data_IF_945634647175
#
_entry.id   IF_945634647175
#
_cell.length_a   1.000
_cell.length_b   1.000
_cell.length_c   1.000
_cell.angle_alpha   90.00
_cell.angle_beta   90.00
_cell.angle_gamma   90.00
#
_symmetry.space_group_name_H-M   'P 1'
#
loop_
_entity.id
_entity.type
_entity.pdbx_description
1 polymer ?
#
# COMPACT_ATOMS: atom_id res chain seq x y z
N UNK A 1 -6.29 -21.50 -11.14
CA UNK A 1 -5.46 -22.08 -9.36
C UNK A 1 -5.56 -20.94 -8.58
N UNK A 2 -5.80 -21.86 -7.76
CA UNK A 2 -5.81 -21.16 -5.79
C UNK A 2 -4.07 -20.60 -5.93
N UNK A 3 -3.83 -19.35 -5.59
CA UNK A 3 -2.44 -18.94 -4.70
C UNK A 3 -2.06 -19.89 -4.18
N UNK A 4 -0.96 -20.63 -4.14
CA UNK A 4 -0.56 -21.07 -2.73
C UNK A 4 -0.39 -20.30 -2.37
N UNK A 5 -0.81 -20.25 -0.52
CA UNK A 5 -0.05 -19.02 0.44
C UNK A 5 0.77 -19.69 1.24
N UNK A 6 2.03 -19.38 1.37
CA UNK A 6 3.01 -19.98 2.38
C UNK A 6 2.63 -19.10 3.73
N UNK A 7 2.52 -20.14 4.55
CA UNK A 7 2.81 -19.14 5.83
C UNK A 7 3.91 -17.96 6.28
N UNK A 8 4.99 -18.77 5.52
CA UNK A 8 6.31 -18.16 6.10
C UNK A 8 6.76 -17.18 4.49
N UNK A 9 5.58 -16.82 4.10
CA UNK A 9 6.42 -15.69 3.11
C UNK A 9 6.83 -14.35 3.62
N UNK A 10 7.64 -13.81 2.93
CA UNK A 10 8.70 -12.44 3.35
C UNK A 10 7.19 -11.48 3.02
N UNK A 11 6.41 -11.49 2.16
CA UNK A 11 5.15 -10.38 2.45
C UNK A 11 3.97 -10.74 2.70
N UNK A 12 3.72 -11.62 3.54
CA UNK A 12 2.93 -11.78 4.12
C UNK A 12 2.78 -12.84 5.20
N UNK A 13 2.02 -13.62 5.91
CA UNK A 13 1.86 -14.58 7.07
C UNK A 13 2.51 -14.27 8.41
N UNK A 14 2.65 -15.91 9.38
CA UNK A 14 3.37 -15.27 10.42
C UNK A 14 4.71 -14.51 10.49
N UNK A 15 5.24 -14.74 9.61
CA UNK A 15 6.59 -14.39 9.54
C UNK A 15 6.59 -12.74 9.22
N UNK A 16 6.07 -12.01 8.22
CA UNK A 16 5.83 -10.83 7.84
C UNK A 16 5.54 -9.83 9.44
N UNK A 17 4.01 -10.54 9.41
CA UNK A 17 3.38 -10.19 11.57
C UNK A 17 4.36 -9.95 12.57
N UNK A 18 5.02 -11.18 11.93
CA UNK A 18 6.21 -11.27 13.60
C UNK A 18 7.11 -10.00 13.35
N UNK A 19 7.62 -9.79 12.40
CA UNK A 19 8.71 -9.12 12.31
C UNK A 19 8.25 -7.44 12.00
N UNK A 20 6.48 -6.77 11.66
CA UNK A 20 6.41 -5.64 11.72
C UNK A 20 6.05 -5.46 13.16
N UNK A 21 5.64 -6.93 13.65
CA UNK A 21 5.48 -6.24 15.84
C UNK A 21 6.72 -6.14 16.35
N UNK A 22 7.72 -6.78 16.17
CA UNK A 22 9.20 -6.49 16.64
C UNK A 22 9.69 -5.32 15.60
N UNK A 23 9.44 -4.63 14.72
CA UNK A 23 10.54 -3.61 14.36
C UNK A 23 8.72 -2.39 14.40
N UNK A 24 8.15 -2.28 15.43
CA UNK A 24 7.13 -1.43 15.79
C UNK A 24 7.43 -0.24 15.68
N UNK A 25 8.64 0.12 16.66
CA UNK A 25 9.11 1.47 16.48
C UNK A 25 9.83 1.83 15.66
N UNK A 26 10.39 1.31 15.05
CA UNK A 26 11.37 1.29 13.58
C UNK A 26 10.54 2.09 12.89
N UNK A 27 8.89 1.50 12.44
CA UNK A 27 7.97 1.44 11.55
C UNK A 27 6.98 2.75 11.67
N UNK A 28 7.11 3.34 13.26
CA UNK A 28 6.19 4.46 13.58
C UNK A 28 6.60 5.45 12.85
N UNK A 29 7.53 5.98 12.29
CA UNK A 29 7.22 7.29 11.67
C UNK A 29 6.83 7.18 10.31
N UNK A 30 6.80 6.04 9.68
CA UNK A 30 6.09 5.67 8.65
C UNK A 30 5.05 5.31 8.91
N UNK A 31 4.71 5.09 9.13
CA UNK A 31 2.86 4.58 9.73
C UNK A 31 2.31 5.67 10.05
N UNK A 32 2.62 6.53 10.84
CA UNK A 32 2.56 7.97 11.25
C UNK A 32 2.15 9.25 9.95
N UNK A 33 3.12 8.73 8.73
CA UNK A 33 3.06 9.91 7.94
C UNK A 33 1.89 9.11 6.98
N UNK A 34 2.04 7.71 6.75
CA UNK A 34 0.67 7.39 5.86
C UNK A 34 -0.72 7.44 6.62
N UNK A 35 -0.90 7.61 8.12
CA UNK A 35 -1.84 7.95 8.29
C UNK A 35 -2.30 9.02 8.16
N UNK A 36 -1.65 10.27 8.63
CA UNK A 36 -1.83 11.36 8.36
C UNK A 36 -2.05 11.72 6.66
N UNK A 37 -1.64 11.62 5.79
CA UNK A 37 -1.92 11.11 4.46
C UNK A 37 -3.34 10.86 4.22
N UNK A 38 -3.85 9.33 4.34
CA UNK A 38 -4.79 8.60 4.41
C UNK A 38 -6.33 10.37 5.26
N UNK A 39 -5.45 10.56 6.36
CA UNK A 39 -6.50 11.69 6.54
C UNK A 39 -6.99 12.72 6.14
N UNK A 40 -5.84 13.04 5.40
CA UNK A 40 -6.74 14.40 4.20
C UNK A 40 -6.91 13.56 3.12
N UNK A 41 -7.06 12.10 2.86
CA UNK A 41 -7.73 11.51 1.23
C UNK A 41 -9.43 11.62 2.30
N UNK A 42 -10.04 12.72 1.56
CA UNK A 42 -11.31 12.17 1.76
C UNK A 42 -12.38 11.96 0.51
N UNK A 43 -12.17 10.29 0.15
CA UNK A 43 -12.74 10.32 -1.09
C UNK A 43 -14.09 10.21 -0.42
N UNK A 44 -15.73 10.86 -1.50
CA UNK A 44 -16.88 10.97 -1.28
C UNK A 44 -17.14 9.56 -1.25
N UNK A 45 -18.58 9.52 -0.33
CA UNK A 45 -19.39 8.20 -0.66
C UNK A 45 -18.69 7.28 0.94
N UNK A 46 -19.58 5.79 1.16
CA UNK A 46 -19.52 5.38 2.41
C UNK A 46 -19.02 4.03 2.54
N UNK A 47 -18.55 4.17 1.20
CA UNK A 47 -18.01 2.74 0.94
C UNK A 47 -16.71 2.54 0.64
N UNK A 48 -16.06 1.71 1.07
CA UNK A 48 -14.76 1.36 1.08
C UNK A 48 -14.26 0.25 0.66
N UNK A 49 -13.19 -0.15 -0.49
CA UNK A 49 -12.53 -1.34 -0.89
C UNK A 49 -10.80 -1.42 -0.05
N UNK A 50 -10.60 -2.23 0.56
CA UNK A 50 -9.66 -2.54 0.50
C UNK A 50 -8.50 -3.23 0.36
N UNK A 51 -7.57 -3.20 -0.06
CA UNK A 51 -6.93 -3.98 -1.04
C UNK A 51 -5.55 -4.12 -0.45
N UNK A 52 -5.17 -5.71 0.04
CA UNK A 52 -4.17 -5.71 0.67
C UNK A 52 -3.82 -5.15 1.96
N UNK A 53 -5.17 -4.64 2.55
CA UNK A 53 -4.53 -4.06 3.97
C UNK A 53 -3.64 -5.06 5.19
N UNK A 54 -3.85 -6.03 4.80
CA UNK A 54 -2.64 -6.94 6.06
C UNK A 54 -3.69 -6.54 7.61
N UNK A 55 -2.81 -6.88 8.45
CA UNK A 55 -3.61 -6.32 9.67
C UNK A 55 -3.79 -4.73 9.65
N UNK A 56 -3.47 -4.43 9.13
CA UNK A 56 -4.48 -2.67 9.01
C UNK A 56 -3.25 -1.64 9.65
N UNK A 57 -1.93 -2.09 9.76
CA UNK A 57 -0.71 -1.87 10.71
C UNK A 57 -0.46 0.26 10.38
N UNK A 58 -1.08 0.13 9.01
CA UNK A 58 -0.49 1.90 8.38
C UNK A 58 -1.94 2.32 8.58
N UNK A 59 -3.47 1.66 8.53
CA UNK A 59 -4.75 2.36 8.41
C UNK A 59 -5.37 3.13 9.70
N UNK A 60 -5.47 4.20 10.05
CA UNK A 60 -6.10 4.60 10.90
C UNK A 60 -7.28 4.32 11.54
N UNK A 61 -7.60 3.70 12.40
CA UNK A 61 -9.09 3.30 13.18
C UNK A 61 -9.82 4.50 12.77
N UNK A 62 -10.02 6.04 13.02
CA UNK A 62 -11.05 7.18 12.92
C UNK A 62 -11.05 7.44 11.24
N UNK A 63 -10.16 7.09 10.74
CA UNK A 63 -9.88 7.10 9.18
C UNK A 63 -11.47 6.20 8.50
N UNK A 64 -11.34 5.05 9.20
CA UNK A 64 -11.88 3.80 8.99
C UNK A 64 -13.36 3.97 9.32
N UNK A 65 -13.23 4.47 10.52
CA UNK A 65 -14.50 4.73 11.21
C UNK A 65 -15.38 5.92 10.36
N UNK A 66 -15.01 6.58 9.07
CA UNK A 66 -16.02 7.15 8.27
C UNK A 66 -16.69 6.33 7.42
N UNK A 67 -16.45 5.60 7.09
CA UNK A 67 -17.05 4.60 6.02
C UNK A 67 -18.36 3.56 6.75
N UNK A 68 -19.04 3.72 6.11
CA UNK A 68 -20.10 2.68 6.98
C UNK A 68 -20.13 0.93 5.95
N UNK A 69 -19.80 0.69 4.76
CA UNK A 69 -19.36 -0.50 4.79
C UNK A 69 -17.68 -0.41 4.44
N UNK A 70 -17.16 -1.68 4.54
CA UNK A 70 -16.06 -1.86 4.24
C UNK A 70 -15.92 -3.27 3.93
N UNK A 71 -15.00 -3.30 2.70
CA UNK A 71 -14.86 -4.83 1.96
C UNK A 71 -13.70 -4.54 1.89
N UNK A 72 -12.44 -5.85 2.48
CA UNK A 72 -11.16 -5.75 2.70
C UNK A 72 -11.00 -7.42 2.05
N UNK A 73 -9.84 -6.97 0.76
CA UNK A 73 -9.65 -7.90 -0.17
C UNK A 73 -7.96 -8.55 0.41
N UNK A 74 -7.77 -9.71 1.02
CA UNK A 74 -6.21 -9.93 1.42
C UNK A 74 -6.41 -11.54 1.09
N UNK A 75 -4.89 -12.01 0.72
CA UNK A 75 -4.30 -13.36 0.47
C UNK A 75 -3.92 -13.98 1.89
N UNK A 76 -3.59 -13.47 2.83
CA UNK A 76 -3.32 -13.42 4.13
C UNK A 76 -4.61 -13.89 5.08
N UNK A 77 -4.67 -15.34 5.11
CA UNK A 77 -5.25 -16.00 6.05
C UNK A 77 -5.39 -15.22 7.83
N UNK A 78 -4.49 -15.01 8.01
CA UNK A 78 -4.30 -14.30 9.27
C UNK A 78 -4.57 -13.25 9.47
N UNK A 79 -4.57 -12.40 8.22
CA UNK A 79 -4.92 -10.76 8.04
C UNK A 79 -6.01 -9.97 8.57
N UNK A 80 -7.40 -11.03 8.52
CA UNK A 80 -8.81 -10.91 8.71
C UNK A 80 -8.75 -10.66 10.47
N UNK A 81 -8.08 -11.79 11.24
CA UNK A 81 -8.15 -11.53 12.92
C UNK A 81 -7.57 -10.19 13.40
N UNK A 82 -5.97 -10.19 12.87
CA UNK A 82 -5.57 -9.52 13.26
C UNK A 82 -5.76 -7.76 12.91
N UNK A 83 -6.52 -7.56 11.65
CA UNK A 83 -7.29 -6.44 11.22
C UNK A 83 -8.34 -6.10 12.68
N UNK A 84 -9.10 -7.23 12.42
CA UNK A 84 -10.13 -7.10 13.88
C UNK A 84 -9.98 -6.78 15.17
N UNK A 85 -8.86 -7.36 15.41
CA UNK A 85 -7.71 -7.03 16.85
C UNK A 85 -7.06 -5.03 16.64
N UNK A 86 -7.17 -5.05 15.47
CA UNK A 86 -6.29 -3.60 15.55
C UNK A 86 -7.48 -2.63 15.52
N UNK A 87 -8.58 -2.77 14.99
CA UNK A 87 -9.42 -1.89 14.25
C UNK A 87 -10.97 -2.61 14.73
N UNK A 88 -11.44 -2.87 16.48
CA UNK A 88 -12.25 -3.75 16.86
C UNK A 88 -13.58 -2.98 16.91
N UNK A 89 -13.50 -1.64 16.19
CA UNK A 89 -14.77 -0.48 16.04
C UNK A 89 -15.11 -1.06 14.58
N UNK A 90 -14.69 -1.09 13.86
CA UNK A 90 -14.73 -1.64 12.79
C UNK A 90 -15.66 -2.73 12.23
N UNK A 91 -16.81 -2.66 12.70
CA UNK A 91 -17.81 -3.76 12.81
C UNK A 91 -18.66 -4.31 11.44
N UNK A 92 -19.03 -3.11 10.43
CA UNK A 92 -19.16 -3.92 9.09
C UNK A 92 -17.91 -3.72 8.21
N UNK A 93 -17.28 -4.88 8.25
CA UNK A 93 -16.16 -5.36 7.75
C UNK A 93 -16.64 -6.62 6.61
N UNK A 94 -16.78 -6.32 5.28
CA UNK A 94 -16.52 -7.35 4.64
C UNK A 94 -15.36 -8.22 4.26
N UNK A 95 -14.83 -9.55 4.64
CA UNK A 95 -13.23 -10.10 4.54
C UNK A 95 -13.37 -10.94 3.30
N UNK A 96 -12.68 -11.06 2.20
CA UNK A 96 -12.74 -11.81 0.75
C UNK A 96 -11.45 -12.58 0.87
N UNK A 97 -10.89 -13.55 0.83
CA UNK A 97 -9.46 -13.86 0.75
C UNK A 97 -9.84 -14.59 -0.70
N UNK A 98 -8.68 -13.68 -1.48
CA UNK A 98 -8.47 -13.77 -3.00
C UNK A 98 -8.04 -12.85 -3.37
N UNK A 99 -7.53 -12.94 -4.55
CA UNK A 99 -6.29 -12.38 -5.28
C UNK A 99 -6.99 -10.71 -5.92
N UNK A 100 -6.47 -9.46 -6.12
CA UNK A 100 -6.78 -8.38 -6.40
C UNK A 100 -7.30 -8.42 -7.74
N UNK A 101 -6.99 -9.40 -8.34
CA UNK A 101 -7.03 -9.97 -10.19
C UNK A 101 -8.49 -10.25 -10.24
N UNK A 102 -8.68 -10.90 -9.72
CA UNK A 102 -9.93 -12.03 -9.48
C UNK A 102 -10.99 -11.40 -8.53
N UNK A 103 -10.55 -10.85 -7.57
CA UNK A 103 -12.02 -10.54 -6.67
C UNK A 103 -12.24 -9.08 -6.89
N UNK A 104 -11.17 -7.95 -6.99
CA UNK A 104 -11.67 -6.80 -7.70
C UNK A 104 -12.94 -6.20 -8.12
N UNK A 105 -12.42 -6.85 -9.64
CA UNK A 105 -13.75 -6.40 -10.81
C UNK A 105 -15.20 -7.14 -10.48
N UNK A 106 -15.67 -8.04 -9.73
CA UNK A 106 -16.58 -8.50 -9.41
C UNK A 106 -17.46 -7.06 -7.60
N UNK A 107 -16.09 -7.23 -7.62
CA UNK A 107 -16.95 -6.18 -6.17
C UNK A 107 -16.77 -4.27 -6.20
N UNK A 108 -15.94 -4.28 -7.36
CA UNK A 108 -16.95 -2.82 -7.81
C UNK A 108 -17.79 -2.65 -8.82
N UNK A 109 -18.31 -3.97 -9.15
CA UNK A 109 -19.43 -4.14 -10.32
C UNK A 109 -20.99 -4.40 -9.43
N UNK A 110 -20.36 -4.65 -7.48
CA UNK A 110 -21.57 -4.59 -6.85
C UNK A 110 -21.47 -3.70 -5.89
N UNK A 111 -20.36 -2.65 -5.75
CA UNK A 111 -20.09 -1.52 -5.59
C UNK A 111 -19.86 -0.20 -6.49
N UNK A 112 -20.39 0.11 -7.02
CA UNK A 112 -19.90 1.30 -7.98
C UNK A 112 -19.61 2.89 -7.59
N UNK A 113 -19.67 2.91 -6.06
CA UNK A 113 -19.37 4.08 -5.77
C UNK A 113 -18.40 4.41 -4.72
N UNK A 114 -17.99 2.56 -4.32
CA UNK A 114 -17.00 2.54 -3.24
C UNK A 114 -15.76 3.21 -3.71
N UNK A 115 -15.10 3.91 -2.67
CA UNK A 115 -13.62 4.05 -2.80
C UNK A 115 -12.52 3.29 -2.63
N UNK A 116 -11.42 3.04 -2.79
CA UNK A 116 -10.82 1.65 -3.16
C UNK A 116 -9.20 2.09 -2.31
N UNK A 117 -8.87 1.53 -1.80
CA UNK A 117 -7.44 1.73 -1.49
C UNK A 117 -6.32 0.55 -1.48
N UNK A 118 -5.26 0.58 -2.52
CA UNK A 118 -4.87 -0.54 -2.17
C UNK A 118 -3.29 -0.07 -1.25
N UNK A 119 -2.93 -0.65 -0.27
CA UNK A 119 -2.46 -1.10 0.84
C UNK A 119 -1.32 -1.69 0.71
N UNK A 120 -0.06 -1.25 0.33
CA UNK A 120 1.22 -1.29 -0.25
C UNK A 120 1.24 -3.04 -0.65
N UNK A 121 0.42 -3.56 -1.87
CA UNK A 121 0.45 -4.28 -2.56
C UNK A 121 0.93 -4.34 -3.72
N UNK A 122 0.74 -2.96 -4.75
CA UNK A 122 0.89 -2.53 -5.84
C UNK A 122 2.41 -2.87 -6.14
N UNK A 123 3.28 -2.83 -5.23
CA UNK A 123 4.61 -2.71 -5.33
C UNK A 123 5.44 -3.98 -5.30
N UNK A 124 4.89 -5.00 -5.03
CA UNK A 124 4.76 -6.07 -4.57
C UNK A 124 4.48 -6.79 -5.44
N UNK A 125 3.87 -6.85 -6.55
CA UNK A 125 3.25 -7.54 -7.72
C UNK A 125 4.05 -8.11 -8.91
N UNK A 126 5.15 -7.13 -8.66
CA UNK A 126 6.63 -7.21 -9.60
C UNK A 126 7.39 -8.38 -9.07
N UNK A 127 7.27 -8.61 -8.03
CA UNK A 127 7.87 -9.96 -7.07
C UNK A 127 7.28 -11.20 -7.45
N UNK A 128 5.87 -11.00 -7.60
CA UNK A 128 5.45 -12.77 -7.31
C UNK A 128 4.58 -12.85 -8.65
N UNK A 129 4.11 -12.02 -9.42
CA UNK A 129 3.52 -12.31 -10.77
C UNK A 129 4.38 -11.23 -11.81
N UNK A 130 4.47 -12.70 -13.10
CA UNK A 130 5.05 -12.40 -13.74
C UNK A 130 3.88 -11.45 -15.12
N UNK A 131 2.56 -11.48 -14.92
CA UNK A 131 1.73 -10.74 -15.69
C UNK A 131 1.21 -9.32 -15.01
N UNK A 132 2.48 -8.66 -13.53
CA UNK A 132 2.53 -7.88 -13.39
C UNK A 132 2.37 -6.06 -13.99
N UNK A 133 3.22 -6.04 -15.15
CA UNK A 133 2.85 -5.21 -15.95
C UNK A 133 2.08 -4.88 -16.59
N UNK A 134 1.06 -6.06 -17.31
CA UNK A 134 -0.17 -5.69 -17.69
C UNK A 134 -1.45 -5.22 -17.05
N UNK A 135 -0.94 -6.07 -15.44
CA UNK A 135 -2.13 -5.67 -14.19
C UNK A 135 -1.99 -4.23 -14.06
N UNK A 136 -1.03 -3.76 -13.65
CA UNK A 136 -0.48 -2.28 -13.65
C UNK A 136 -1.35 -1.28 -14.42
N UNK A 137 -0.69 -1.96 -16.14
CA UNK A 137 -1.54 -0.91 -16.91
C UNK A 137 -3.05 -0.95 -17.01
N UNK A 138 -3.75 -1.73 -16.74
CA UNK A 138 -5.24 -2.34 -16.77
C UNK A 138 -5.57 -1.73 -15.80
N UNK A 139 -5.20 -1.35 -14.45
CA UNK A 139 -5.41 -1.03 -13.16
C UNK A 139 -6.54 0.79 -13.09
N UNK A 140 -5.49 1.13 -14.26
CA UNK A 140 -6.54 3.14 -14.04
C UNK A 140 -7.82 2.85 -14.78
N UNK A 141 -7.65 2.21 -15.77
CA UNK A 141 -8.94 1.46 -16.70
C UNK A 141 -10.28 1.30 -15.89
N UNK A 142 -9.39 0.30 -14.97
CA UNK A 142 -10.90 -0.29 -14.31
C UNK A 142 -11.25 0.20 -13.26
N UNK A 143 -10.20 1.63 -12.47
CA UNK A 143 -10.76 2.39 -11.80
C UNK A 143 -11.08 3.63 -12.27
N UNK A 144 -11.72 4.02 -13.47
CA UNK A 144 -11.81 5.25 -14.24
C UNK A 144 -12.98 5.60 -13.53
N UNK A 145 -14.07 5.44 -13.14
CA UNK A 145 -15.02 5.65 -12.01
C UNK A 145 -15.42 5.44 -10.74
N UNK A 146 -13.84 5.48 -10.27
CA UNK A 146 -13.68 5.29 -8.76
C UNK A 146 -12.74 6.44 -8.11
N UNK A 147 -13.36 6.70 -6.79
CA UNK A 147 -11.97 7.79 -6.39
C UNK A 147 -10.70 6.20 -5.50
N UNK A 148 -10.27 6.53 -6.20
CA UNK A 148 -9.00 5.13 -5.58
C UNK A 148 -7.43 6.15 -4.85
N UNK A 149 -6.93 5.49 -4.61
CA UNK A 149 -5.74 5.32 -3.92
C UNK A 149 -4.85 4.43 -3.63
N UNK A 150 -3.56 4.85 -3.86
CA UNK A 150 -2.50 3.51 -3.46
C UNK A 150 -1.08 4.13 -2.84
N UNK A 151 -0.61 3.31 -1.56
CA UNK A 151 0.69 3.78 -1.53
C UNK A 151 1.00 2.55 -1.41
N UNK A 152 2.35 2.39 -2.23
CA UNK A 152 2.77 0.92 -2.78
C UNK A 152 4.26 0.97 -2.87
N UNK A 153 5.83 -0.21 -2.56
CA UNK A 153 6.97 0.73 -2.79
C UNK A 153 7.57 0.54 -4.07
N UNK A 154 7.82 1.90 -4.56
CA UNK A 154 8.27 2.41 -5.80
C UNK A 154 9.88 2.31 -6.24
N UNK A 155 10.85 2.79 -4.99
CA UNK A 155 12.15 1.76 -4.64
C UNK A 155 12.31 1.02 -3.82
N UNK A 156 13.05 0.16 -3.70
CA UNK A 156 13.92 -0.45 -2.47
C UNK A 156 15.55 -0.53 -2.58
N UNK A 157 16.00 0.49 -1.51
CA UNK A 157 17.58 0.10 -1.71
C UNK A 157 18.35 -0.21 -0.26
N UNK A 158 19.80 -1.03 -0.28
CA UNK A 158 20.70 -1.12 0.95
C UNK A 158 21.15 0.04 0.92
N UNK A 159 20.93 0.59 2.14
CA UNK A 159 21.01 2.00 2.47
C UNK A 159 21.55 2.07 4.03
N UNK A 160 22.42 2.43 4.47
CA UNK A 160 22.56 2.65 6.20
C UNK A 160 22.32 3.51 6.49
N UNK A 161 21.09 3.19 7.83
CA UNK A 161 19.96 4.44 8.43
C UNK A 161 20.78 5.03 9.54
N UNK A 162 21.55 5.18 9.50
CA UNK A 162 22.73 6.12 10.99
C UNK A 162 23.42 6.92 9.71
N UNK A 163 23.41 6.60 8.41
CA UNK A 163 23.58 7.67 7.39
C UNK A 163 22.57 9.05 7.08
N UNK A 164 21.36 8.55 7.32
CA UNK A 164 20.33 9.18 6.71
C UNK A 164 18.54 8.91 8.44
N UNK A 165 19.35 9.43 9.10
CA UNK A 165 18.55 9.28 10.31
C UNK A 165 16.95 10.52 10.28
N UNK A 166 17.21 12.02 9.05
CA UNK A 166 16.75 12.69 9.17
C UNK A 166 15.94 13.02 8.10
N UNK A 167 16.14 11.78 7.37
CA UNK A 167 14.74 11.27 5.62
C UNK A 167 13.73 11.36 6.49
N UNK A 168 13.02 12.80 5.77
CA UNK A 168 11.40 13.12 5.56
C UNK A 168 10.66 12.78 4.13
N UNK A 169 9.49 13.16 4.49
CA UNK A 169 8.95 12.50 3.55
C UNK A 169 9.05 13.94 2.59
N UNK A 170 8.20 13.55 1.26
CA UNK A 170 8.78 14.62 0.47
C UNK A 170 7.28 14.51 -0.70
N UNK A 171 7.06 15.89 -1.12
CA UNK A 171 5.95 15.97 -2.81
C UNK A 171 6.49 16.27 -3.60
N UNK A 172 6.39 15.65 -4.56
CA UNK A 172 6.53 15.68 -6.55
C UNK A 172 5.75 15.76 -7.42
N UNK A 173 5.41 16.51 -8.02
CA UNK A 173 4.39 16.74 -9.25
C UNK A 173 4.93 15.94 -9.95
N UNK A 174 5.53 14.76 -9.94
CA UNK A 174 5.95 13.68 -10.68
C UNK A 174 6.41 12.34 -10.30
N UNK A 175 6.63 11.15 -10.63
CA UNK A 175 7.48 10.43 -10.12
C UNK A 175 8.91 10.59 -9.99
N UNK A 176 9.15 10.35 -8.76
CA UNK A 176 10.40 9.97 -8.27
C UNK A 176 11.30 9.00 -9.58
N UNK A 177 12.53 9.60 -9.72
CA UNK A 177 13.37 9.29 -10.54
C UNK A 177 14.45 8.47 -9.47
N UNK A 178 15.53 7.63 -10.27
CA UNK A 178 16.76 7.07 -9.96
C UNK A 178 17.54 8.42 -9.17
N UNK A 179 17.64 9.48 -10.18
CA UNK A 179 18.91 10.57 -10.14
C UNK A 179 17.82 11.94 -8.36
N UNK A 180 16.59 11.41 -8.47
CA UNK A 180 16.49 11.59 -7.02
C UNK A 180 16.65 11.52 -6.06
N UNK A 181 16.99 10.23 -6.44
CA UNK A 181 17.86 9.58 -4.76
C UNK A 181 19.40 9.92 -4.56
N UNK A 182 20.07 10.05 -5.84
CA UNK A 182 21.01 10.68 -5.71
C UNK A 182 20.95 11.95 -5.52
N UNK A 183 20.01 12.95 -5.30
CA UNK A 183 20.36 14.47 -4.99
C UNK A 183 19.96 14.11 -3.77
N UNK A 184 19.45 13.40 -2.82
CA UNK A 184 19.26 12.76 -1.76
C UNK A 184 20.61 12.34 -0.58
N UNK A 185 21.55 12.26 -1.61
CA UNK A 185 22.53 11.96 -1.33
C UNK A 185 22.48 10.35 -0.62
N UNK A 186 21.44 9.52 -1.43
CA UNK A 186 21.43 8.10 -1.11
C UNK A 186 22.19 7.41 -2.54
N UNK A 187 23.31 7.57 -2.60
CA UNK A 187 24.11 6.34 -3.23
C UNK A 187 23.36 4.95 -3.56
N UNK A 188 24.34 3.97 -3.94
CA UNK A 188 23.66 2.59 -4.25
C UNK A 188 22.84 1.83 -5.14
N UNK A 189 22.71 0.94 -5.51
CA UNK A 189 21.96 0.24 -6.14
C UNK A 189 20.40 0.64 -5.54
N UNK A 190 19.76 0.69 -6.30
CA UNK A 190 18.58 0.94 -5.82
C UNK A 190 17.08 -0.12 -7.13
N UNK A 191 16.08 -1.21 -6.54
CA UNK A 191 15.54 -1.82 -7.19
C UNK A 191 14.20 -0.87 -7.50
N UNK A 192 14.10 -0.35 -8.77
CA UNK A 192 12.82 0.03 -9.33
C UNK A 192 11.58 -1.12 -8.98
N UNK A 193 10.20 -1.29 -8.68
CA UNK A 193 9.66 -1.71 -8.54
C UNK A 193 8.23 -1.85 -9.71
N UNK A 194 8.56 -0.88 -10.66
CA UNK A 194 8.34 -0.83 -12.10
C UNK A 194 6.06 -0.29 -12.14
N UNK A 195 6.07 0.16 -10.90
CA UNK A 195 4.85 1.13 -10.48
C UNK A 195 4.50 2.13 -11.29
N UNK A 196 5.44 2.62 -12.13
CA UNK A 196 5.54 4.26 -12.94
C UNK A 196 4.10 4.43 -14.16
N UNK A 197 3.52 3.81 -14.21
CA UNK A 197 2.39 3.43 -15.19
C UNK A 197 0.85 3.75 -14.69
N UNK A 198 1.34 3.39 -13.18
CA UNK A 198 0.06 4.05 -12.50
C UNK A 198 -0.97 4.79 -11.71
N UNK A 199 0.07 6.33 -12.86
CA UNK A 199 -0.85 7.65 -12.43
C UNK A 199 -0.19 8.07 -13.62
N UNK A 200 -0.70 9.40 -13.61
CA UNK A 200 0.23 10.08 -15.23
C UNK A 200 1.12 10.62 -14.57
N UNK A 201 2.10 11.17 -15.65
CA UNK A 201 3.23 11.89 -16.03
C UNK A 201 3.31 12.96 -14.87
N UNK A 202 2.54 13.52 -14.93
CA UNK A 202 2.46 15.09 -14.07
C UNK A 202 1.49 14.53 -12.98
N UNK A 203 1.40 14.29 -12.12
CA UNK A 203 0.30 13.76 -11.02
C UNK A 203 1.34 14.07 -9.64
N UNK A 204 0.39 14.51 -8.82
CA UNK A 204 1.34 14.97 -7.67
C UNK A 204 1.01 13.68 -6.82
N UNK A 205 2.22 13.23 -6.03
CA UNK A 205 2.61 12.48 -5.34
C UNK A 205 3.31 12.58 -4.36
N UNK A 206 3.10 11.77 -2.92
CA UNK A 206 4.11 11.73 -1.74
C UNK A 206 4.67 10.47 -1.64
N UNK A 207 5.67 10.52 -1.02
CA UNK A 207 7.01 9.55 -1.15
C UNK A 207 7.21 9.47 0.55
N UNK A 208 7.10 8.36 1.42
CA UNK A 208 7.86 8.52 2.37
C UNK A 208 8.47 7.31 2.38
N UNK A 209 9.53 7.61 3.40
CA UNK A 209 10.84 6.25 3.47
C UNK A 209 10.35 5.82 4.61
N UNK A 210 10.84 4.44 4.55
CA UNK A 210 10.02 3.22 5.29
C UNK A 210 11.51 2.20 5.80
N UNK A 211 12.27 2.49 6.72
CA UNK A 211 13.15 1.86 7.30
C UNK A 211 12.68 0.25 7.71
N UNK A 212 12.39 -0.69 6.66
CA UNK A 212 12.53 -1.86 7.35
C UNK A 212 13.58 -2.48 7.90
N UNK A 213 14.73 -2.44 7.10
CA UNK A 213 15.90 -2.69 8.41
C UNK A 213 17.03 -1.80 9.02
N UNK A 214 17.76 -1.62 9.62
CA UNK A 214 18.99 -0.89 9.74
C UNK A 214 19.66 -0.52 8.69
N UNK A 215 20.03 -1.50 7.74
CA UNK A 215 20.49 -1.63 6.29
C UNK A 215 19.35 -1.50 5.11
N UNK A 216 18.23 -1.65 5.35
CA UNK A 216 17.34 -1.46 4.07
C UNK A 216 16.23 -0.30 4.22
N UNK A 217 16.16 0.48 3.18
CA UNK A 217 15.33 1.42 2.74
C UNK A 217 14.25 1.08 1.63
N UNK A 218 13.01 1.24 2.32
CA UNK A 218 11.79 1.62 0.81
C UNK A 218 11.22 3.14 0.95
N UNK A 219 11.27 2.81 -0.63
CA UNK A 219 10.61 4.79 -0.76
C UNK A 219 9.14 4.44 -1.14
N UNK A 220 8.26 4.59 -0.20
CA UNK A 220 6.22 4.56 -0.73
C UNK A 220 6.30 5.34 -1.03
N UNK A 221 5.93 5.38 -2.38
CA UNK A 221 4.98 6.24 -3.35
C UNK A 221 3.35 6.38 -2.89
N UNK A 222 2.86 7.00 -2.55
CA UNK A 222 1.18 7.35 -2.31
C UNK A 222 0.70 8.62 -3.23
N UNK A 223 -0.55 8.37 -4.21
CA UNK A 223 -1.11 9.18 -5.02
C UNK A 223 -2.70 8.63 -4.55
N UNK A 224 -3.74 9.95 -4.89
CA UNK A 224 -5.22 9.53 -4.92
C UNK A 224 -5.48 9.74 -6.75
N UNK A 225 -6.57 9.29 -6.78
CA UNK A 225 -7.38 10.05 -8.17
C UNK A 225 -8.97 9.71 -7.87
N UNK A 226 -9.00 11.12 -8.72
CA UNK A 226 -10.76 10.80 -8.87
C UNK A 226 -10.85 10.84 -10.36
N UNK A 227 -12.50 10.05 -10.48
CA UNK A 227 -13.03 9.70 -11.49
C UNK A 227 -12.53 10.88 -12.65
#
# INVERSE_FOLDING_TARGET
MRPDFRLWRPSGGLAWHWRAWRAARRYRPFRLAIESWLTEWSPPGQRLILVGPSAGWTLPSAWLLGFREICALDLDPLARWLFALNHPRCRELTWLRGDLVTELPPRLAVWPDAAVLFCNVLGQLALERKDHEAILTALPRLLERHHWASFHDCYTGDVLRYEFEALAPLTLQRRMRADDLQRLGLGGEWRDHGTGQLFPAQHPRAYFPWWIREDKLHWIEAATMAP
#
